data_IF_387708280896
#
_entry.id   IF_387708280896
#
_cell.length_a   1.000
_cell.length_b   1.000
_cell.length_c   1.000
_cell.angle_alpha   90.00
_cell.angle_beta   90.00
_cell.angle_gamma   90.00
#
_symmetry.space_group_name_H-M   'P 1'
#
loop_
_entity.id
_entity.type
_entity.pdbx_description
1 polymer ?
#
# COMPACT_ATOMS: atom_id res chain seq x y z
N UNK A 1 0.62 22.28 7.77
CA UNK A 1 -0.70 21.14 8.18
C UNK A 1 -0.05 19.78 8.73
N UNK A 2 0.16 19.53 10.37
CA UNK A 2 0.45 18.30 10.41
C UNK A 2 -1.12 17.42 10.70
N UNK A 3 -0.69 15.96 9.58
CA UNK A 3 -1.69 15.58 10.10
C UNK A 3 -1.51 13.95 10.99
N UNK A 4 -2.92 13.68 11.68
CA UNK A 4 -3.07 12.98 12.45
C UNK A 4 -2.71 11.13 11.53
N UNK A 5 -2.66 10.54 12.93
CA UNK A 5 -2.57 9.23 12.64
C UNK A 5 -3.95 8.81 11.70
N UNK A 6 -5.23 8.64 12.49
CA UNK A 6 -6.28 8.35 11.85
C UNK A 6 -6.49 9.13 10.61
N UNK A 7 -5.65 9.85 9.88
CA UNK A 7 -5.97 10.65 8.76
C UNK A 7 -4.84 9.76 7.57
N UNK A 8 -3.90 8.88 8.62
CA UNK A 8 -2.64 7.96 7.71
C UNK A 8 -3.74 6.88 7.33
N UNK A 9 -3.82 6.23 8.66
CA UNK A 9 -4.59 5.21 8.60
C UNK A 9 -6.11 5.10 7.49
N UNK A 10 -6.83 6.31 7.50
CA UNK A 10 -7.37 6.51 6.08
C UNK A 10 -6.93 6.53 5.12
N UNK A 11 -6.02 7.18 5.07
CA UNK A 11 -5.24 7.32 3.26
C UNK A 11 -4.29 5.62 2.72
N UNK A 12 -3.80 5.14 3.74
CA UNK A 12 -3.65 3.22 3.60
C UNK A 12 -4.83 2.90 3.36
N UNK A 13 -5.82 2.75 4.05
CA UNK A 13 -7.12 1.97 3.29
C UNK A 13 -7.59 2.74 2.32
N UNK A 14 -7.68 3.70 2.08
CA UNK A 14 -8.43 3.96 0.21
C UNK A 14 -7.45 3.70 -0.09
N UNK A 15 -5.73 3.77 -0.17
CA UNK A 15 -5.09 3.26 -1.26
C UNK A 15 -4.84 1.72 -1.82
N UNK A 16 -5.58 1.24 -0.40
CA UNK A 16 -5.40 -0.27 -0.60
C UNK A 16 -6.63 -0.95 -1.15
N UNK A 17 -8.27 -0.07 -1.23
CA UNK A 17 -8.96 -0.06 -1.84
C UNK A 17 -9.00 -0.03 -2.97
N UNK A 18 -8.53 0.91 -3.55
CA UNK A 18 -7.84 1.35 -4.65
C UNK A 18 -7.15 0.42 -5.46
N UNK A 19 -6.38 -0.39 -4.83
CA UNK A 19 -5.39 -1.36 -5.49
C UNK A 19 -6.41 -2.58 -5.81
N UNK A 20 -7.13 -2.86 -4.96
CA UNK A 20 -8.71 -3.72 -4.50
C UNK A 20 -9.19 -3.42 -6.07
N UNK A 21 -9.47 -2.20 -6.32
CA UNK A 21 -10.60 -1.82 -7.09
C UNK A 21 -9.90 -2.11 -8.65
N UNK A 22 -8.48 -1.87 -8.86
CA UNK A 22 -7.54 -1.70 -10.03
C UNK A 22 -7.06 -3.12 -10.04
N UNK A 23 -7.10 -4.39 -9.79
CA UNK A 23 -7.04 -5.56 -9.53
C UNK A 23 -7.48 -6.19 -10.72
N UNK A 24 -8.45 -6.57 -10.95
CA UNK A 24 -9.40 -7.38 -12.38
C UNK A 24 -8.69 -6.62 -13.39
N UNK A 25 -8.12 -5.24 -13.38
CA UNK A 25 -7.88 -4.76 -14.80
C UNK A 25 -6.67 -5.18 -14.83
N UNK A 26 -5.58 -5.58 -14.20
CA UNK A 26 -4.14 -5.82 -14.49
C UNK A 26 -4.11 -7.49 -15.03
N UNK A 27 -5.24 -7.95 -15.28
CA UNK A 27 -5.35 -9.18 -16.19
C UNK A 27 -5.67 -8.92 -17.82
N UNK A 28 -6.27 -7.49 -18.03
CA UNK A 28 -6.84 -7.23 -19.36
C UNK A 28 -6.13 -6.30 -20.13
N UNK A 29 -5.53 -6.82 -20.96
CA UNK A 29 -4.91 -6.18 -22.01
C UNK A 29 -5.14 -4.67 -22.51
N UNK A 30 -6.34 -4.18 -22.21
CA UNK A 30 -6.59 -2.94 -22.63
C UNK A 30 -6.28 -1.90 -21.68
N UNK A 31 -6.30 -2.32 -20.48
CA UNK A 31 -6.39 -1.72 -19.17
C UNK A 31 -4.76 -2.01 -18.36
N UNK A 32 -4.25 -2.97 -18.54
CA UNK A 32 -3.14 -3.68 -17.89
C UNK A 32 -2.18 -2.08 -17.36
N UNK A 33 -2.17 -1.59 -18.38
CA UNK A 33 -0.75 -0.92 -17.72
C UNK A 33 -1.05 0.46 -17.05
N UNK A 34 -1.79 0.81 -17.66
CA UNK A 34 -2.69 1.80 -16.66
C UNK A 34 -2.91 1.66 -15.39
N UNK A 35 -3.88 -0.07 -15.06
CA UNK A 35 -3.89 -0.43 -13.84
C UNK A 35 -2.76 -0.44 -13.11
N UNK A 36 -1.83 -0.77 -13.79
CA UNK A 36 -0.49 -1.51 -13.04
C UNK A 36 -0.04 0.28 -12.53
N UNK A 37 -0.01 1.24 -12.73
CA UNK A 37 0.92 2.35 -13.05
C UNK A 37 -0.25 3.10 -11.58
N UNK A 38 -1.87 2.90 -11.79
CA UNK A 38 -2.47 3.27 -10.80
C UNK A 38 -2.50 2.48 -9.28
N UNK A 39 -2.21 1.22 -9.44
CA UNK A 39 -1.61 0.56 -8.31
C UNK A 39 -0.10 0.88 -7.73
N UNK A 40 1.00 0.72 -8.32
CA UNK A 40 2.12 1.09 -8.21
C UNK A 40 2.17 2.64 -7.37
N UNK A 41 1.14 3.74 -7.47
CA UNK A 41 0.70 4.49 -7.14
C UNK A 41 0.34 4.92 -6.16
N UNK A 42 -0.61 4.16 -5.89
CA UNK A 42 -1.12 3.95 -4.73
C UNK A 42 -0.28 2.92 -3.52
N UNK A 43 0.57 1.78 -3.80
CA UNK A 43 1.51 1.45 -3.19
C UNK A 43 2.43 2.55 -2.75
N UNK A 44 2.97 3.40 -3.14
CA UNK A 44 3.77 4.63 -2.99
C UNK A 44 2.69 5.50 -1.75
N UNK A 45 1.73 5.72 -1.88
CA UNK A 45 0.91 6.13 -0.75
C UNK A 45 0.94 5.46 0.52
N UNK A 46 0.74 4.58 0.41
CA UNK A 46 0.38 3.63 1.64
C UNK A 46 2.08 3.20 2.23
N UNK A 47 3.07 3.45 1.70
CA UNK A 47 4.31 3.52 2.23
C UNK A 47 4.98 5.23 2.73
N UNK A 48 4.30 6.16 2.21
CA UNK A 48 4.36 7.76 2.81
C UNK A 48 3.82 7.41 4.13
N UNK A 49 2.66 7.10 4.02
CA UNK A 49 1.51 7.51 4.81
C UNK A 49 2.04 6.29 6.71
N UNK A 50 2.89 5.10 5.81
CA UNK A 50 3.46 4.83 7.01
C UNK A 50 4.49 5.47 7.58
N UNK A 51 5.41 5.57 6.63
CA UNK A 51 6.86 6.51 6.91
C UNK A 51 6.59 7.85 7.98
N UNK A 52 5.33 8.39 7.46
CA UNK A 52 4.88 9.56 7.92
C UNK A 52 4.61 9.49 9.54
N UNK A 53 4.11 8.05 10.12
CA UNK A 53 3.50 7.69 11.50
C UNK A 53 4.63 7.79 12.77
N UNK A 54 3.99 8.45 13.63
CA UNK A 54 5.42 8.28 14.45
C UNK A 54 5.50 6.85 15.26
N UNK A 55 6.88 6.72 15.50
CA UNK A 55 7.60 5.85 16.36
C UNK A 55 6.58 5.11 17.68
N UNK A 56 5.75 5.90 18.17
CA UNK A 56 5.04 5.67 19.38
C UNK A 56 3.61 4.86 18.73
N UNK A 57 2.93 5.09 17.73
CA UNK A 57 1.69 4.28 16.81
C UNK A 57 2.34 3.37 16.39
N UNK A 58 3.31 2.67 15.64
CA UNK A 58 4.03 1.67 14.93
C UNK A 58 4.90 0.87 16.61
N UNK A 59 5.17 1.30 17.42
CA UNK A 59 5.48 0.40 18.43
C UNK A 59 4.28 -0.17 19.57
N UNK A 60 3.53 0.79 19.24
CA UNK A 60 1.54 -0.09 19.83
C UNK A 60 1.11 -0.79 18.77
N UNK A 61 1.63 -1.60 17.97
CA UNK A 61 0.87 -2.25 16.73
C UNK A 61 2.47 -3.38 16.13
N UNK A 62 3.07 -3.45 17.22
CA UNK A 62 4.54 -4.32 16.72
C UNK A 62 5.03 -5.76 15.81
N UNK A 63 3.24 -5.86 15.78
CA UNK A 63 3.03 -6.70 14.71
C UNK A 63 2.53 -6.82 13.31
N UNK A 64 2.41 -5.14 12.51
CA UNK A 64 2.86 -4.96 11.47
C UNK A 64 3.96 -4.41 10.71
N UNK A 65 4.08 -5.32 9.96
CA UNK A 65 5.72 -5.06 9.50
C UNK A 65 5.87 -3.61 8.52
N UNK A 66 5.90 -2.59 9.58
CA UNK A 66 6.23 -1.26 9.07
C UNK A 66 7.22 -0.87 8.69
N UNK A 67 8.15 -1.49 8.71
CA UNK A 67 9.35 -1.15 8.14
C UNK A 67 9.43 -1.70 6.81
N UNK A 68 8.87 -2.48 6.08
CA UNK A 68 8.45 -3.66 4.91
C UNK A 68 7.98 -2.45 4.20
N UNK A 69 6.42 -1.67 4.73
CA UNK A 69 5.56 -1.38 4.43
C UNK A 69 6.16 -0.04 3.75
N UNK A 70 6.63 0.42 4.58
CA UNK A 70 7.82 2.08 4.35
C UNK A 70 8.45 1.63 3.28
N UNK A 71 9.13 0.62 3.45
CA UNK A 71 10.15 0.49 1.85
C UNK A 71 9.67 0.21 0.62
N UNK A 72 7.95 -0.36 0.35
CA UNK A 72 7.23 -0.37 -0.79
C UNK A 72 7.55 0.72 -1.48
N UNK A 73 7.16 2.11 -0.78
CA UNK A 73 6.99 3.09 -1.60
C UNK A 73 8.97 3.85 -2.52
N UNK A 74 10.02 3.45 -1.75
CA UNK A 74 11.42 3.23 -2.46
C UNK A 74 11.22 2.44 -3.92
N UNK A 75 10.89 1.11 -3.40
CA UNK A 75 10.78 -0.28 -4.55
C UNK A 75 10.04 0.55 -5.72
N UNK A 76 8.80 1.11 -5.76
CA UNK A 76 8.26 1.26 -6.15
C UNK A 76 8.02 2.82 -7.15
N UNK A 77 9.00 3.66 -6.35
CA UNK A 77 9.34 4.62 -7.25
C UNK A 77 10.61 4.75 -8.14
N UNK A 78 11.55 3.82 -6.85
CA UNK A 78 13.28 4.36 -7.74
C UNK A 78 13.67 3.09 -8.26
N UNK A 79 12.41 1.60 -8.19
CA UNK A 79 13.15 0.58 -8.31
C UNK A 79 12.17 -0.05 -9.21
N UNK A 80 11.46 0.80 -9.50
CA UNK A 80 10.01 0.27 -10.54
C UNK A 80 10.24 -0.77 -11.97
N UNK A 81 11.17 -0.62 -12.22
CA UNK A 81 11.63 -1.43 -13.24
C UNK A 81 11.69 -2.89 -12.96
N UNK A 82 12.12 -3.29 -11.52
CA UNK A 82 12.18 -4.42 -10.94
C UNK A 82 11.29 -5.24 -10.22
N UNK A 83 10.02 -4.33 -10.50
CA UNK A 83 8.74 -5.05 -9.92
C UNK A 83 7.88 -6.07 -11.07
N UNK A 84 7.80 -6.89 -10.62
CA UNK A 84 7.13 -8.27 -10.88
C UNK A 84 5.63 -7.75 -10.93
N UNK A 85 4.81 -7.89 -11.43
CA UNK A 85 3.36 -8.07 -11.71
C UNK A 85 2.83 -8.86 -10.75
N UNK A 86 3.03 -10.51 -11.24
CA UNK A 86 2.81 -11.45 -10.27
C UNK A 86 2.79 -11.32 -8.79
N UNK A 87 3.65 -10.14 -8.19
CA UNK A 87 4.44 -10.35 -6.91
C UNK A 87 3.14 -9.03 -6.63
N UNK A 88 3.11 -8.14 -7.61
CA UNK A 88 1.42 -7.12 -7.34
C UNK A 88 0.42 -7.95 -6.70
N UNK A 89 -0.32 -8.37 -7.26
CA UNK A 89 -1.53 -9.44 -7.21
C UNK A 89 -1.36 -10.17 -5.82
N UNK A 90 -0.26 -10.74 -5.69
CA UNK A 90 0.28 -11.44 -4.36
C UNK A 90 0.02 -10.78 -2.90
N UNK A 91 0.33 -9.24 -4.02
CA UNK A 91 0.56 -8.34 -2.55
C UNK A 91 -0.50 -7.57 -2.08
N UNK A 92 -1.63 -7.20 -3.17
CA UNK A 92 -2.80 -6.99 -3.13
C UNK A 92 -3.93 -7.59 -2.35
N UNK A 93 -3.68 -9.11 -2.76
CA UNK A 93 -4.73 -10.24 -2.18
C UNK A 93 -4.44 -10.76 -1.12
N UNK A 94 -2.98 -10.42 -0.45
CA UNK A 94 -2.98 -11.28 1.01
C UNK A 94 -2.35 -9.82 1.60
N UNK A 95 -1.04 -9.60 1.40
CA UNK A 95 -0.45 -8.77 2.71
C UNK A 95 -1.33 -6.98 2.73
N UNK A 96 -2.02 -6.91 1.67
CA UNK A 96 -2.68 -5.62 1.87
C UNK A 96 -4.05 -5.64 2.02
N UNK A 97 -4.57 -6.84 2.11
CA UNK A 97 -6.07 -7.77 3.21
C UNK A 97 -5.30 -7.27 4.51
N UNK A 98 -4.36 -8.10 4.83
CA UNK A 98 -4.20 -8.53 6.19
C UNK A 98 -3.82 -7.05 6.98
N UNK A 99 -3.32 -5.74 6.36
CA UNK A 99 -3.15 -4.39 6.65
C UNK A 99 -4.62 -4.06 6.74
N UNK A 100 -5.24 -3.81 5.95
CA UNK A 100 -6.47 -3.01 6.11
C UNK A 100 -7.45 -3.92 6.35
N UNK A 101 -7.54 -5.44 7.39
CA UNK A 101 -8.13 -6.06 8.48
C UNK A 101 -7.47 -5.35 9.60
N UNK A 102 -6.11 -5.02 9.52
CA UNK A 102 -5.88 -4.64 10.72
C UNK A 102 -5.90 -3.63 11.41
N UNK A 103 -5.88 -2.74 10.80
CA UNK A 103 -6.15 -1.09 10.38
C UNK A 103 -7.53 -0.91 10.55
N UNK A 104 -8.62 -1.71 10.03
CA UNK A 104 -10.21 -1.49 10.43
C UNK A 104 -10.47 -1.64 12.19
N UNK A 105 -9.97 -2.67 12.72
CA UNK A 105 -10.25 -3.06 14.94
C UNK A 105 -9.89 -1.86 15.00
N UNK A 106 -9.31 -0.88 14.80
CA UNK A 106 -8.29 0.18 15.36
C UNK A 106 -9.90 1.50 15.54
#
# INVERSE_FOLDING_TARGET
MTRSDQERFADILHAIQRCQDYEPYLRTDEFASMAYDAVLRNLAVIGEAVRALPVETRDGMPDIPWAAIAGLRNIVVHEYFRVNPDLILDLIDHELATLAARLRDI
#
